data_IF_537310070494
#
_entry.id   IF_537310070494
#
_cell.length_a   1.000
_cell.length_b   1.000
_cell.length_c   1.000
_cell.angle_alpha   90.00
_cell.angle_beta   90.00
_cell.angle_gamma   90.00
#
_symmetry.space_group_name_H-M   'P 1'
#
loop_
_entity.id
_entity.type
_entity.pdbx_description
1 polymer ?
#
# COMPACT_ATOMS: atom_id res chain seq x y z
N UNK A 1 -67.69 19.68 -52.91
CA UNK A 1 -68.62 18.43 -53.25
C UNK A 1 -68.43 17.76 -52.02
N UNK A 2 -69.04 17.11 -50.86
CA UNK A 2 -67.97 16.43 -49.73
C UNK A 2 -69.25 15.14 -49.78
N UNK A 3 -68.96 13.80 -49.93
CA UNK A 3 -69.48 13.03 -49.93
C UNK A 3 -69.00 11.69 -48.34
N UNK A 4 -69.37 10.89 -47.75
CA UNK A 4 -69.55 11.06 -46.34
C UNK A 4 -68.86 10.07 -45.64
N UNK A 5 -68.81 10.06 -44.67
CA UNK A 5 -68.20 9.26 -43.11
C UNK A 5 -68.97 8.03 -43.14
N UNK A 6 -68.84 7.14 -42.68
CA UNK A 6 -68.98 6.40 -41.47
C UNK A 6 -68.18 4.59 -41.46
N UNK A 7 -67.51 4.05 -40.45
CA UNK A 7 -67.53 4.40 -38.92
C UNK A 7 -67.37 3.02 -38.56
N UNK A 8 -66.81 2.90 -37.01
CA UNK A 8 -66.98 2.00 -35.79
C UNK A 8 -65.61 0.75 -36.12
N UNK A 9 -65.23 0.93 -34.89
CA UNK A 9 -65.32 0.86 -33.40
C UNK A 9 -63.63 0.49 -32.61
N UNK A 10 -63.63 0.66 -31.71
CA UNK A 10 -62.39 0.48 -30.87
C UNK A 10 -62.05 -0.55 -30.18
N UNK A 11 -60.66 -1.01 -29.76
CA UNK A 11 -60.27 -1.37 -28.82
C UNK A 11 -59.28 -0.38 -27.75
N UNK A 12 -60.03 -0.32 -26.59
CA UNK A 12 -59.25 0.75 -25.32
C UNK A 12 -57.94 -0.22 -25.30
N UNK A 13 -56.90 0.80 -23.79
CA UNK A 13 -56.10 -0.33 -23.22
C UNK A 13 -54.67 0.94 -23.34
N UNK A 14 -54.33 1.61 -22.52
CA UNK A 14 -54.00 1.91 -21.74
C UNK A 14 -51.98 1.84 -21.36
N UNK A 15 -51.92 3.18 -20.94
CA UNK A 15 -50.42 3.62 -20.76
C UNK A 15 -49.21 2.89 -20.56
N UNK A 16 -48.15 2.82 -20.91
CA UNK A 16 -46.88 3.14 -20.02
C UNK A 16 -46.04 3.38 -20.79
N UNK A 17 -45.67 5.11 -20.91
CA UNK A 17 -44.77 5.76 -21.14
C UNK A 17 -43.27 4.85 -20.27
N UNK A 18 -42.67 3.97 -20.91
CA UNK A 18 -41.56 3.31 -19.94
C UNK A 18 -40.57 4.08 -20.30
N UNK A 19 -39.75 5.25 -20.19
CA UNK A 19 -38.50 6.06 -19.83
C UNK A 19 -37.94 4.95 -19.11
N UNK A 20 -37.25 3.73 -19.49
CA UNK A 20 -35.93 2.96 -18.53
C UNK A 20 -34.85 4.64 -18.48
N UNK A 21 -34.53 4.58 -17.27
CA UNK A 21 -33.34 5.31 -17.34
C UNK A 21 -32.16 4.08 -16.97
N UNK A 22 -31.14 4.13 -17.93
CA UNK A 22 -29.85 3.30 -18.06
C UNK A 22 -29.31 3.42 -16.67
N UNK A 23 -29.15 2.82 -16.02
CA UNK A 23 -28.27 2.23 -14.78
C UNK A 23 -27.14 2.27 -15.54
N UNK A 24 -26.52 3.91 -15.16
CA UNK A 24 -25.18 3.88 -15.34
C UNK A 24 -24.69 3.46 -13.93
N UNK A 25 -24.55 2.34 -13.75
CA UNK A 25 -23.45 1.84 -12.53
C UNK A 25 -22.07 1.80 -12.83
N UNK A 26 -22.14 3.12 -12.27
CA UNK A 26 -20.85 3.98 -12.49
C UNK A 26 -19.51 2.87 -11.99
N UNK A 27 -18.98 2.62 -12.72
CA UNK A 27 -17.96 2.20 -11.72
C UNK A 27 -16.98 3.12 -11.23
N UNK A 28 -17.18 3.31 -10.08
CA UNK A 28 -16.47 3.74 -8.70
C UNK A 28 -15.71 3.48 -9.28
N UNK A 29 -14.10 3.91 -10.12
CA UNK A 29 -13.06 3.42 -9.58
C UNK A 29 -12.26 3.58 -8.18
N UNK A 30 -12.18 3.28 -7.67
CA UNK A 30 -11.61 3.45 -6.01
C UNK A 30 -10.16 3.61 -6.07
N UNK A 31 -9.99 4.96 -7.35
CA UNK A 31 -8.37 4.95 -6.90
C UNK A 31 -8.00 5.35 -5.57
N UNK A 32 -7.36 4.48 -5.13
CA UNK A 32 -6.38 4.19 -4.17
C UNK A 32 -5.34 5.06 -3.95
N UNK A 33 -5.24 5.94 -2.86
CA UNK A 33 -4.58 6.94 -2.88
C UNK A 33 -3.55 6.49 -1.62
N UNK A 34 -1.99 6.67 -2.32
CA UNK A 34 -0.79 6.48 -1.57
C UNK A 34 -0.67 7.31 -0.62
N UNK A 35 0.08 7.62 0.42
CA UNK A 35 0.94 8.50 0.54
C UNK A 35 2.33 8.04 -0.44
N UNK A 36 2.81 9.33 -0.87
CA UNK A 36 4.66 8.85 -1.59
C UNK A 36 4.76 10.64 -1.17
N UNK A 37 5.78 10.89 -0.29
CA UNK A 37 6.01 11.79 0.44
C UNK A 37 7.97 12.02 0.38
N UNK A 38 8.52 12.62 0.08
CA UNK A 38 9.87 12.62 0.57
C UNK A 38 10.14 14.16 1.62
N UNK A 39 10.19 13.97 3.02
CA UNK A 39 10.12 15.52 3.30
C UNK A 39 11.58 15.58 3.91
N UNK A 40 11.78 17.26 3.63
CA UNK A 40 13.06 17.95 3.75
C UNK A 40 13.38 18.61 4.42
N UNK A 41 14.25 19.40 5.20
CA UNK A 41 14.87 20.37 5.55
C UNK A 41 14.93 21.65 4.53
N UNK A 42 15.75 22.67 5.82
CA UNK A 42 15.69 24.07 4.91
C UNK A 42 17.03 23.80 4.26
N UNK A 43 18.04 22.92 4.38
CA UNK A 43 18.98 22.79 3.45
C UNK A 43 19.09 21.96 2.50
N UNK A 44 17.45 21.43 1.99
CA UNK A 44 16.94 20.46 1.49
C UNK A 44 17.63 18.94 1.36
N UNK A 45 17.56 18.60 1.94
CA UNK A 45 18.03 17.74 2.55
C UNK A 45 16.97 16.43 3.55
N UNK A 46 17.03 15.21 2.39
CA UNK A 46 15.79 13.98 2.86
C UNK A 46 15.88 13.39 4.13
N UNK A 47 15.24 13.61 5.26
CA UNK A 47 15.03 13.30 6.08
C UNK A 47 14.19 12.28 6.74
N UNK A 48 12.96 12.27 6.25
CA UNK A 48 11.90 11.04 5.49
C UNK A 48 11.53 10.52 4.54
N UNK A 49 11.71 9.66 4.20
CA UNK A 49 11.10 8.97 2.91
C UNK A 49 9.94 8.31 3.32
N UNK A 50 8.43 8.38 2.58
CA UNK A 50 7.56 7.72 3.15
C UNK A 50 6.55 7.31 1.85
N UNK A 51 6.43 6.17 1.76
CA UNK A 51 5.13 5.69 0.41
C UNK A 51 4.59 4.67 1.05
N UNK A 52 2.99 4.42 0.85
CA UNK A 52 2.22 3.48 1.77
C UNK A 52 0.80 3.75 1.15
N UNK A 53 -0.14 2.78 0.99
CA UNK A 53 -1.57 2.67 1.25
C UNK A 53 -1.99 2.40 2.88
N UNK A 54 -3.18 2.81 2.97
CA UNK A 54 -3.27 2.77 4.49
C UNK A 54 -5.05 2.89 4.38
N UNK A 55 -5.41 1.93 4.79
CA UNK A 55 -7.36 1.66 4.76
C UNK A 55 -7.47 1.22 6.18
N UNK A 56 -8.45 2.49 6.70
CA UNK A 56 -8.80 2.95 8.09
C UNK A 56 -10.35 1.78 8.10
N UNK A 57 -10.62 1.28 9.24
CA UNK A 57 -11.80 0.49 9.86
C UNK A 57 -12.40 0.73 10.89
N UNK A 58 -13.33 1.72 11.58
CA UNK A 58 -13.70 2.15 12.46
C UNK A 58 -14.98 1.75 12.84
N UNK A 59 -15.40 1.75 14.09
CA UNK A 59 -16.40 1.26 14.47
C UNK A 59 -17.01 2.53 15.34
N UNK A 60 -18.19 2.94 14.87
CA UNK A 60 -18.79 4.17 16.54
C UNK A 60 -20.38 3.53 16.04
N UNK A 61 -20.80 4.71 17.02
CA UNK A 61 -22.12 4.43 17.76
C UNK A 61 -23.26 5.46 16.35
N UNK A 62 -24.00 5.24 15.59
CA UNK A 62 -25.35 5.43 14.83
C UNK A 62 -26.36 5.80 15.54
N UNK A 63 -27.41 6.09 14.95
CA UNK A 63 -28.65 6.76 16.16
C UNK A 63 -29.27 4.93 15.64
N UNK A 64 -29.20 4.12 14.85
CA UNK A 64 -29.77 2.76 15.02
C UNK A 64 -28.97 1.89 15.32
N UNK A 65 -27.76 2.29 16.10
CA UNK A 65 -26.75 0.78 16.68
C UNK A 65 -25.25 1.47 16.14
N UNK A 66 -24.60 0.44 16.55
CA UNK A 66 -23.09 0.38 16.15
C UNK A 66 -22.86 0.22 14.77
N UNK A 67 -22.04 1.22 13.82
CA UNK A 67 -21.94 1.17 12.47
C UNK A 67 -20.54 0.86 12.47
N UNK A 68 -20.00 0.55 11.19
CA UNK A 68 -18.79 0.50 10.94
C UNK A 68 -18.16 1.36 9.60
N UNK A 69 -17.49 2.14 10.19
CA UNK A 69 -16.98 2.60 8.39
C UNK A 69 -15.33 2.11 8.33
N UNK A 70 -15.45 2.29 6.40
CA UNK A 70 -14.52 1.50 6.26
C UNK A 70 -13.76 2.32 4.93
N UNK A 71 -12.71 2.98 5.76
CA UNK A 71 -12.14 3.79 3.64
C UNK A 71 -10.48 3.96 3.80
N UNK A 72 -10.31 4.72 2.78
CA UNK A 72 -8.49 4.62 2.55
C UNK A 72 -8.69 6.39 2.34
N UNK A 73 -7.36 6.56 2.68
CA UNK A 73 -7.03 8.03 2.70
C UNK A 73 -7.57 8.84 1.46
N UNK A 74 -8.53 9.94 1.53
CA UNK A 74 -8.52 10.65 0.21
C UNK A 74 -7.41 11.22 -1.01
N UNK A 75 -8.41 11.73 -1.57
CA UNK A 75 -7.18 12.33 -2.82
C UNK A 75 -6.84 14.29 -1.97
N UNK A 76 -7.79 14.95 -1.56
CA UNK A 76 -7.63 16.19 -1.11
C UNK A 76 -7.07 16.41 0.08
N UNK A 77 -5.21 15.75 0.53
CA UNK A 77 -4.61 15.83 1.41
C UNK A 77 -3.77 17.08 1.87
N UNK A 78 -4.08 17.63 3.05
CA UNK A 78 -2.94 18.90 3.69
C UNK A 78 -2.07 18.55 4.76
N UNK A 79 -0.95 18.96 4.48
CA UNK A 79 0.45 17.93 4.72
C UNK A 79 1.06 19.07 6.13
N UNK A 80 0.13 19.80 6.47
CA UNK A 80 0.17 20.97 7.30
C UNK A 80 1.23 19.78 8.79
N UNK A 81 2.38 20.70 9.26
CA UNK A 81 2.87 20.11 10.39
C UNK A 81 4.11 19.03 10.14
N UNK A 82 4.45 18.36 8.90
CA UNK A 82 5.11 17.72 8.50
C UNK A 82 6.39 18.39 8.14
N UNK A 83 7.60 17.38 9.28
CA UNK A 83 9.01 18.61 9.19
C UNK A 83 10.13 17.22 9.19
N UNK A 84 10.90 18.17 9.24
CA UNK A 84 12.59 16.71 9.62
C UNK A 84 12.51 17.16 11.28
N UNK A 85 11.55 17.52 12.00
CA UNK A 85 11.81 17.98 13.29
C UNK A 85 13.05 18.71 13.45
N UNK A 86 13.96 18.28 14.51
CA UNK A 86 15.27 19.39 14.98
C UNK A 86 16.17 18.19 16.13
N UNK A 87 16.70 19.33 16.69
CA UNK A 87 18.06 18.04 17.73
C UNK A 87 16.99 17.35 18.89
N UNK A 88 15.78 17.89 18.99
CA UNK A 88 15.44 17.12 20.14
C UNK A 88 13.93 16.70 19.87
N UNK A 89 13.30 16.46 18.42
CA UNK A 89 12.35 16.18 18.09
C UNK A 89 12.90 15.29 17.13
N UNK A 90 12.43 14.12 16.78
CA UNK A 90 12.18 13.40 15.35
C UNK A 90 11.71 14.22 13.89
N UNK A 91 11.76 13.45 12.73
CA UNK A 91 10.92 13.37 11.47
C UNK A 91 9.48 13.41 11.87
N UNK A 92 8.12 14.08 11.54
CA UNK A 92 6.72 14.32 11.96
C UNK A 92 6.41 14.27 10.43
N UNK A 93 5.31 13.20 9.95
CA UNK A 93 4.55 13.39 8.68
C UNK A 93 3.18 13.05 9.16
N UNK A 94 2.10 14.57 8.75
CA UNK A 94 0.99 15.15 9.14
C UNK A 94 0.15 15.10 7.90
N UNK A 95 -1.59 14.57 7.98
CA UNK A 95 -1.96 14.61 7.16
C UNK A 95 -3.30 15.19 7.68
N UNK A 96 -3.63 16.30 6.74
CA UNK A 96 -4.91 16.45 7.35
C UNK A 96 -6.26 16.30 6.51
N UNK A 97 -7.57 16.24 6.69
CA UNK A 97 -8.76 15.60 5.52
C UNK A 97 -9.41 15.67 5.74
N UNK A 98 -10.60 15.29 5.05
CA UNK A 98 -12.02 15.70 5.18
C UNK A 98 -12.70 17.08 6.40
N UNK A 99 -13.72 17.26 7.38
CA UNK A 99 -14.10 18.20 8.18
C UNK A 99 -13.58 17.74 9.62
N UNK A 100 -12.37 17.82 9.89
CA UNK A 100 -11.44 18.11 11.59
C UNK A 100 -11.04 16.68 11.31
N UNK A 101 -10.56 15.99 10.86
CA UNK A 101 -9.95 14.71 10.82
C UNK A 101 -8.31 14.51 10.58
N UNK A 102 -7.44 14.05 10.92
CA UNK A 102 -6.18 14.37 11.21
C UNK A 102 -5.30 13.16 11.31
N UNK A 103 -4.59 12.52 10.33
CA UNK A 103 -3.69 11.48 10.79
C UNK A 103 -2.01 11.85 11.05
N UNK A 104 -0.89 11.51 11.90
CA UNK A 104 0.28 11.88 12.38
C UNK A 104 1.04 10.69 12.51
N UNK A 105 2.64 10.90 12.06
CA UNK A 105 3.11 9.71 12.39
C UNK A 105 4.70 10.21 13.14
N UNK A 106 4.71 10.66 14.23
CA UNK A 106 6.07 11.02 14.65
C UNK A 106 7.16 9.71 14.86
N UNK A 107 8.61 9.99 14.34
CA UNK A 107 9.32 9.16 14.36
C UNK A 107 10.22 10.02 15.63
N UNK A 108 10.91 8.62 16.61
CA UNK A 108 11.78 8.89 17.06
C UNK A 108 12.29 7.43 17.31
N UNK A 109 14.18 7.60 17.65
CA UNK A 109 15.36 6.89 17.49
C UNK A 109 15.90 7.04 18.54
N UNK A 110 16.06 5.67 18.78
CA UNK A 110 17.38 5.32 19.99
C UNK A 110 18.72 5.53 19.44
N UNK A 111 19.63 4.77 19.68
CA UNK A 111 21.69 4.90 19.24
C UNK A 111 21.38 3.95 18.15
N UNK A 112 20.56 2.67 18.03
CA UNK A 112 20.59 1.53 16.53
C UNK A 112 18.89 1.23 16.00
N UNK A 113 18.07 2.16 16.58
CA UNK A 113 16.31 1.75 15.85
C UNK A 113 15.73 2.95 15.67
N UNK A 114 15.01 3.46 15.19
CA UNK A 114 13.86 3.93 15.43
C UNK A 114 12.14 3.54 15.34
N UNK A 115 11.63 4.18 15.46
CA UNK A 115 10.25 4.03 15.37
C UNK A 115 8.71 4.79 15.08
N UNK A 116 8.06 4.74 14.78
CA UNK A 116 7.14 5.75 14.35
C UNK A 116 5.45 5.77 15.93
N UNK A 117 5.52 6.53 16.55
CA UNK A 117 4.11 6.66 17.12
C UNK A 117 2.69 7.76 16.59
N UNK A 118 1.88 6.74 15.80
CA UNK A 118 0.43 7.24 15.33
C UNK A 118 0.02 7.84 16.29
N UNK A 119 -0.50 9.41 15.96
CA UNK A 119 -2.00 10.08 16.41
C UNK A 119 -2.79 9.94 15.29
N UNK A 120 -3.87 9.53 15.29
CA UNK A 120 -5.40 9.38 14.59
C UNK A 120 -6.07 10.18 15.09
N UNK A 121 -6.64 11.12 14.95
CA UNK A 121 -7.87 12.45 15.20
C UNK A 121 -8.74 11.98 14.08
N UNK A 122 -9.76 11.66 14.28
CA UNK A 122 -11.08 11.20 13.46
C UNK A 122 -12.19 11.69 14.63
N UNK A 123 -13.19 12.75 13.13
CA UNK A 123 -14.31 13.56 13.82
C UNK A 123 -15.62 12.90 13.29
N UNK A 124 -16.44 11.90 14.01
CA UNK A 124 -17.75 11.11 13.82
C UNK A 124 -18.89 12.57 13.45
N UNK A 125 -18.36 13.68 13.78
CA UNK A 125 -19.27 14.65 12.89
C UNK A 125 -19.16 14.64 11.15
N UNK A 126 -18.10 14.07 10.72
CA UNK A 126 -18.00 14.37 9.73
C UNK A 126 -18.65 13.33 8.94
N UNK A 127 -20.04 13.79 8.23
CA UNK A 127 -20.83 12.92 7.67
C UNK A 127 -20.51 12.13 6.39
N UNK A 128 -19.09 12.46 5.71
CA UNK A 128 -18.55 12.12 4.44
C UNK A 128 -18.24 10.30 5.07
N UNK A 129 -17.55 10.88 6.20
CA UNK A 129 -16.87 9.45 6.71
C UNK A 129 -17.81 8.48 7.72
N UNK A 130 -18.76 8.99 8.65
CA UNK A 130 -19.47 8.56 9.75
C UNK A 130 -20.41 9.13 9.92
N UNK A 131 -21.52 8.33 8.77
CA UNK A 131 -22.94 8.92 8.36
C UNK A 131 -23.91 8.42 9.56
N UNK A 132 -24.95 9.26 9.92
CA UNK A 132 -26.05 9.38 11.17
C UNK A 132 -25.30 8.80 12.54
N UNK A 133 -23.85 9.12 12.77
CA UNK A 133 -23.00 9.10 14.10
C UNK A 133 -24.29 9.72 14.95
N UNK A 134 -24.25 8.97 15.62
CA UNK A 134 -25.24 9.36 16.92
C UNK A 134 -24.82 10.67 18.14
N UNK A 135 -23.38 10.47 18.04
CA UNK A 135 -22.92 12.09 18.67
C UNK A 135 -21.35 12.79 17.57
N UNK A 136 -21.40 13.90 17.40
CA UNK A 136 -20.43 14.83 16.57
C UNK A 136 -19.24 15.01 18.05
N UNK A 137 -18.27 14.27 17.44
CA UNK A 137 -16.87 14.04 18.53
C UNK A 137 -15.35 14.08 18.17
N UNK A 138 -14.77 14.08 18.44
CA UNK A 138 -13.44 14.52 17.88
C UNK A 138 -12.59 13.13 18.66
N UNK A 139 -12.49 11.94 17.87
CA UNK A 139 -11.71 11.23 18.64
C UNK A 139 -9.96 11.07 18.74
N UNK A 140 -9.52 10.82 19.58
CA UNK A 140 -7.66 10.93 19.47
C UNK A 140 -7.43 9.31 19.58
N UNK A 141 -6.77 8.62 18.76
CA UNK A 141 -6.27 7.17 19.01
C UNK A 141 -4.33 7.04 19.03
N UNK A 142 -3.97 6.64 19.41
CA UNK A 142 -2.73 6.19 19.27
C UNK A 142 -2.84 5.22 19.60
N UNK A 143 -0.94 4.44 18.35
CA UNK A 143 -0.74 3.52 18.04
C UNK A 143 0.88 3.72 17.71
N UNK A 144 1.43 2.52 17.35
CA UNK A 144 3.11 2.37 16.58
C UNK A 144 3.00 1.67 15.74
N UNK A 145 3.95 2.16 14.58
CA UNK A 145 4.44 2.21 13.25
C UNK A 145 5.36 2.26 13.06
N UNK A 146 6.24 0.93 12.45
CA UNK A 146 6.22 -0.44 12.39
C UNK A 146 5.52 -0.94 13.66
N UNK A 147 5.05 -1.87 13.97
CA UNK A 147 4.87 -2.58 15.60
C UNK A 147 5.98 -3.01 16.52
N UNK A 148 7.07 -3.33 15.34
CA UNK A 148 8.56 -3.51 16.07
C UNK A 148 9.28 -2.08 15.11
N UNK A 149 10.43 -1.76 16.79
CA UNK A 149 11.48 -0.97 15.79
C UNK A 149 12.39 -1.49 14.96
N UNK A 150 12.34 -0.18 13.71
CA UNK A 150 13.07 -0.75 12.65
C UNK A 150 14.61 -0.04 12.97
N UNK A 151 15.84 -0.66 12.48
CA UNK A 151 17.22 -0.93 12.29
C UNK A 151 17.52 0.40 11.69
N UNK A 152 18.32 1.50 12.18
CA UNK A 152 18.96 2.74 12.13
C UNK A 152 19.39 2.09 10.39
N UNK A 153 19.47 3.37 9.29
CA UNK A 153 20.21 3.25 8.12
C UNK A 153 19.63 1.94 7.10
N UNK A 154 18.20 1.46 7.53
CA UNK A 154 17.28 0.17 6.50
C UNK A 154 16.56 1.54 6.27
N UNK A 155 15.66 0.49 5.04
CA UNK A 155 14.27 1.23 4.37
C UNK A 155 13.77 0.04 5.01
N UNK A 156 12.54 0.60 6.03
CA UNK A 156 11.58 -0.77 5.98
C UNK A 156 10.78 -1.06 4.81
N UNK A 157 10.54 -2.11 4.76
CA UNK A 157 9.69 -2.84 3.55
C UNK A 157 8.37 -3.68 4.09
N UNK A 158 6.91 -3.26 3.64
CA UNK A 158 5.96 -4.54 3.75
C UNK A 158 5.08 -3.99 1.95
N UNK A 159 5.29 -4.96 1.83
CA UNK A 159 4.03 -5.23 0.58
C UNK A 159 3.11 -6.10 0.91
N UNK A 160 2.93 -7.07 1.49
CA UNK A 160 1.78 -7.39 2.20
C UNK A 160 1.05 -6.87 3.32
N UNK A 161 -0.28 -7.41 3.43
CA UNK A 161 -1.12 -5.84 4.59
C UNK A 161 -0.52 -6.65 5.91
N UNK A 162 -0.24 -5.36 6.60
CA UNK A 162 0.45 -5.34 7.93
C UNK A 162 -0.55 -4.30 9.15
N UNK A 163 -1.44 -4.84 10.08
CA UNK A 163 -2.40 -4.18 10.96
C UNK A 163 -2.10 -3.69 11.88
N UNK A 164 -2.32 -2.55 12.31
CA UNK A 164 -2.27 -1.91 13.99
C UNK A 164 -3.70 -1.50 13.90
N UNK A 165 -3.76 -1.62 15.27
CA UNK A 165 -4.76 -1.93 16.03
C UNK A 165 -5.10 -0.71 17.49
N UNK A 166 -6.09 0.15 17.41
CA UNK A 166 -6.04 0.91 18.78
C UNK A 166 -7.40 1.51 19.18
N UNK A 167 -8.01 1.18 20.16
CA UNK A 167 -9.47 1.16 20.51
C UNK A 167 -10.37 0.90 19.50
N UNK A 168 -11.55 1.48 18.98
CA UNK A 168 -12.21 1.02 18.00
C UNK A 168 -11.48 1.44 16.32
N UNK A 169 -10.02 1.40 16.22
CA UNK A 169 -9.91 1.88 14.84
C UNK A 169 -8.90 0.51 14.55
N UNK A 170 -9.20 -0.03 13.43
CA UNK A 170 -8.37 -0.95 12.69
C UNK A 170 -7.08 0.11 11.24
N UNK A 171 -6.36 0.14 11.35
CA UNK A 171 -5.35 0.46 10.44
C UNK A 171 -4.80 -0.59 9.83
N UNK A 172 -4.86 -0.69 8.12
CA UNK A 172 -4.29 -1.96 7.64
C UNK A 172 -3.46 -1.09 6.64
N UNK A 173 -2.00 -1.24 6.68
CA UNK A 173 -0.68 -0.38 5.88
C UNK A 173 -0.71 -1.63 5.00
N UNK A 174 -0.30 -0.97 3.47
CA UNK A 174 0.35 -2.02 2.59
C UNK A 174 1.00 -1.43 1.34
N UNK A 175 2.18 -2.03 1.06
CA UNK A 175 3.03 -1.54 -0.21
C UNK A 175 3.85 -0.36 0.32
N UNK A 176 4.46 -0.57 1.73
CA UNK A 176 5.16 0.17 2.79
C UNK A 176 6.20 0.43 2.07
N UNK A 177 7.14 1.66 2.02
CA UNK A 177 8.20 1.62 1.76
C UNK A 177 8.69 2.76 2.41
N UNK A 178 8.97 2.74 4.17
CA UNK A 178 9.28 3.54 5.16
C UNK A 178 11.18 3.99 5.46
N UNK A 179 11.50 5.28 5.48
CA UNK A 179 12.34 5.42 5.95
C UNK A 179 12.72 6.84 6.71
N UNK A 180 12.52 6.76 8.34
CA UNK A 180 12.66 8.00 8.99
C UNK A 180 14.51 7.99 9.08
N UNK A 181 14.79 8.99 9.13
CA UNK A 181 16.22 9.80 9.59
C UNK A 181 17.23 9.43 8.47
N UNK A 182 16.78 9.60 7.25
CA UNK A 182 17.79 9.56 6.20
C UNK A 182 19.69 9.81 6.20
N UNK A 183 20.05 9.21 6.35
CA UNK A 183 21.72 9.57 6.66
C UNK A 183 22.06 9.92 5.13
N UNK A 184 22.34 11.03 4.84
CA UNK A 184 23.09 11.95 3.76
C UNK A 184 21.78 11.80 2.51
N UNK A 185 20.33 12.19 3.33
CA UNK A 185 19.42 12.55 2.49
C UNK A 185 19.22 11.67 1.08
N UNK A 186 19.36 10.08 1.56
CA UNK A 186 19.11 9.36 0.44
C UNK A 186 18.22 7.82 1.14
N UNK A 187 17.34 7.51 0.32
CA UNK A 187 16.69 5.91 0.72
C UNK A 187 18.08 5.20 0.74
N UNK A 188 17.78 4.12 1.90
CA UNK A 188 19.50 3.06 1.94
C UNK A 188 19.19 1.90 1.14
N UNK A 189 20.12 1.38 0.73
CA UNK A 189 19.66 0.34 -0.20
C UNK A 189 19.70 -1.00 0.63
N UNK A 190 19.58 -1.15 1.87
CA UNK A 190 19.66 -1.84 2.92
C UNK A 190 17.77 -1.77 3.50
N UNK A 191 17.56 -3.39 3.19
CA UNK A 191 16.23 -3.29 3.96
C UNK A 191 15.84 -4.25 5.35
N UNK A 192 15.02 -3.93 6.03
CA UNK A 192 14.04 -4.23 7.21
C UNK A 192 12.32 -4.75 6.55
N UNK A 193 12.85 -5.81 6.31
CA UNK A 193 11.16 -6.32 5.67
C UNK A 193 9.93 -6.64 7.08
N UNK A 194 8.82 -6.64 6.97
CA UNK A 194 7.85 -6.83 7.82
C UNK A 194 7.73 -8.00 8.06
N UNK A 195 7.83 -8.83 9.19
CA UNK A 195 7.09 -9.94 9.87
C UNK A 195 6.31 -10.87 8.87
N UNK A 196 5.41 -9.97 8.14
CA UNK A 196 4.39 -11.03 7.23
C UNK A 196 5.47 -11.01 5.98
N UNK A 197 5.74 -10.05 5.42
CA UNK A 197 6.67 -10.35 4.20
C UNK A 197 8.16 -11.55 4.46
N UNK A 198 8.87 -11.38 5.58
CA UNK A 198 9.74 -12.49 6.16
C UNK A 198 8.91 -13.85 6.18
N UNK A 199 7.80 -13.73 6.92
CA UNK A 199 7.50 -15.44 6.63
C UNK A 199 7.01 -15.75 4.86
N UNK A 200 6.89 -15.50 4.53
CA UNK A 200 6.48 -14.93 2.81
C UNK A 200 7.41 -15.51 2.14
N UNK A 201 8.98 -14.87 2.48
CA UNK A 201 10.38 -15.47 2.32
C UNK A 201 10.50 -16.80 2.86
N UNK A 202 10.54 -17.16 3.20
CA UNK A 202 10.65 -18.62 3.83
C UNK A 202 9.94 -19.68 2.95
N UNK A 203 10.18 -19.76 1.52
CA UNK A 203 10.06 -21.00 0.42
C UNK A 203 11.55 -21.46 0.79
N UNK A 204 12.30 -22.38 0.85
CA UNK A 204 13.13 -22.80 1.36
C UNK A 204 14.40 -22.13 0.05
N UNK A 205 15.02 -21.28 0.18
CA UNK A 205 16.39 -20.75 -0.23
C UNK A 205 17.79 -21.24 0.16
N UNK A 206 17.94 -22.20 0.04
CA UNK A 206 19.56 -23.27 0.67
C UNK A 206 20.42 -22.22 0.75
N UNK A 207 20.82 -21.83 2.24
CA UNK A 207 21.53 -20.93 2.25
C UNK A 207 22.67 -21.88 2.55
N UNK A 208 23.90 -21.59 1.30
CA UNK A 208 25.06 -21.86 1.67
C UNK A 208 25.94 -20.47 1.66
N UNK A 209 26.25 -19.98 2.79
CA UNK A 209 27.64 -18.72 3.33
C UNK A 209 28.46 -19.59 2.83
N UNK A 210 29.17 -18.72 2.12
CA UNK A 210 30.59 -18.80 2.12
C UNK A 210 31.74 -17.80 3.06
N UNK A 211 32.22 -18.10 3.60
CA UNK A 211 33.26 -17.15 4.46
C UNK A 211 34.55 -17.34 3.27
N UNK A 212 34.82 -15.65 3.26
CA UNK A 212 35.85 -15.03 2.44
C UNK A 212 37.40 -15.59 3.83
N UNK A 213 38.29 -16.11 3.43
CA UNK A 213 39.48 -15.82 4.24
C UNK A 213 40.81 -16.29 3.40
N UNK A 214 41.73 -15.36 2.54
CA UNK A 214 42.60 -15.27 1.57
C UNK A 214 43.91 -16.12 1.94
N UNK A 215 44.30 -16.67 1.09
CA UNK A 215 45.75 -17.11 0.74
C UNK A 215 47.13 -18.09 1.31
N UNK A 216 47.20 -19.05 0.47
CA UNK A 216 48.46 -19.09 0.19
C UNK A 216 49.05 -20.39 0.58
N UNK A 217 49.77 -21.32 -0.08
CA UNK A 217 50.89 -22.44 -0.92
C UNK A 217 51.41 -23.48 0.24
N UNK A 218 50.93 -24.49 -0.46
CA UNK A 218 51.98 -25.75 -0.48
C UNK A 218 52.57 -26.47 0.69
N UNK A 219 51.77 -28.11 0.36
CA UNK A 219 52.22 -28.81 -0.33
C UNK A 219 52.10 -29.92 0.01
N UNK A 220 51.63 -31.26 -0.86
CA UNK A 220 51.57 -32.57 -0.87
C UNK A 220 50.95 -33.59 -0.35
N UNK A 221 50.03 -34.97 -0.92
CA UNK A 221 49.40 -35.96 -0.64
C UNK A 221 48.38 -35.96 -0.21
N UNK A 222 47.00 -36.95 -0.42
CA UNK A 222 47.16 -38.02 -1.65
C UNK A 222 45.79 -38.41 -1.70
N UNK A 223 46.10 -39.35 -2.79
CA UNK A 223 44.54 -39.10 -3.32
C UNK A 223 42.85 -39.74 -2.97
N UNK A 224 42.62 -39.49 -3.64
CA UNK A 224 41.02 -40.74 -3.93
C UNK A 224 39.85 -40.16 -4.83
N UNK A 225 39.95 -40.98 -6.27
CA UNK A 225 38.89 -40.52 -7.03
C UNK A 225 37.61 -40.68 -6.53
N UNK A 226 36.41 -39.63 -7.21
CA UNK A 226 35.20 -40.09 -7.26
C UNK A 226 34.50 -38.57 -8.40
N UNK A 227 33.73 -38.90 -8.99
CA UNK A 227 33.31 -38.96 -10.62
C UNK A 227 32.94 -37.84 -11.00
N UNK A 228 32.85 -37.61 -12.25
CA UNK A 228 32.38 -36.24 -13.11
C UNK A 228 31.11 -35.75 -12.19
N UNK A 229 31.61 -34.23 -11.72
CA UNK A 229 30.17 -33.53 -11.61
C UNK A 229 29.69 -33.02 -13.00
N UNK A 230 28.15 -32.90 -13.06
CA UNK A 230 27.27 -32.58 -14.13
C UNK A 230 27.73 -30.85 -14.39
N UNK A 231 27.72 -30.53 -15.77
CA UNK A 231 28.55 -29.05 -15.69
C UNK A 231 26.87 -28.94 -15.64
N UNK A 232 26.72 -27.52 -14.55
CA UNK A 232 25.29 -26.70 -14.82
C UNK A 232 25.42 -25.75 -15.90
N UNK A 233 24.90 -25.73 -17.05
CA UNK A 233 24.66 -24.74 -18.19
C UNK A 233 23.69 -23.40 -17.74
N UNK A 234 24.40 -22.51 -18.28
CA UNK A 234 23.81 -21.44 -17.93
C UNK A 234 22.20 -21.39 -17.99
N UNK A 235 21.37 -20.92 -17.00
CA UNK A 235 19.92 -20.38 -16.94
C UNK A 235 19.46 -19.63 -18.15
N UNK A 236 18.81 -20.39 -18.94
CA UNK A 236 18.21 -19.23 -20.01
C UNK A 236 17.48 -18.57 -20.08
N UNK A 237 18.04 -17.12 -20.67
CA UNK A 237 17.27 -15.89 -20.01
C UNK A 237 16.09 -16.12 -20.44
N UNK A 238 14.76 -15.78 -20.03
CA UNK A 238 13.27 -16.12 -20.71
C UNK A 238 12.92 -15.08 -22.03
N UNK A 239 12.56 -15.83 -23.18
CA UNK A 239 12.09 -14.95 -24.27
C UNK A 239 11.26 -14.05 -24.38
N UNK A 240 11.25 -12.85 -24.02
CA UNK A 240 10.74 -11.18 -24.03
C UNK A 240 10.05 -11.33 -25.04
N UNK A 241 9.19 -10.84 -24.57
CA UNK A 241 7.51 -10.26 -25.75
C UNK A 241 7.17 -8.99 -25.42
N UNK A 242 7.04 -8.01 -26.55
CA UNK A 242 5.94 -6.77 -26.35
C UNK A 242 4.27 -6.67 -26.19
N UNK A 243 4.11 -6.58 -24.88
CA UNK A 243 2.87 -6.59 -24.94
C UNK A 243 2.24 -4.91 -24.42
N UNK A 244 1.52 -4.80 -25.29
CA UNK A 244 0.08 -4.14 -25.40
C UNK A 244 -0.89 -4.01 -24.88
N UNK A 245 -1.62 -3.32 -23.94
CA UNK A 245 -2.92 -3.28 -23.50
C UNK A 245 -3.31 -2.13 -24.02
N UNK A 246 -4.58 -1.66 -24.61
CA UNK A 246 -5.45 -0.85 -24.96
C UNK A 246 -6.78 -0.77 -24.40
N UNK A 247 -6.77 0.57 -24.07
CA UNK A 247 -8.44 0.98 -24.09
C UNK A 247 -9.04 1.54 -24.84
N UNK A 248 -9.87 1.03 -26.19
CA UNK A 248 -10.02 2.18 -27.57
C UNK A 248 -8.49 2.09 -27.69
N UNK A 249 -8.37 3.96 -28.42
CA UNK A 249 -7.41 4.25 -28.90
C UNK A 249 -6.35 5.05 -27.80
N UNK A 250 -6.58 4.42 -26.61
CA UNK A 250 -5.49 4.88 -25.35
C UNK A 250 -4.62 3.65 -25.48
N UNK A 251 -3.53 3.66 -25.78
CA UNK A 251 -2.57 2.66 -25.17
C UNK A 251 -2.40 2.70 -23.18
N UNK A 252 -2.87 1.67 -22.33
CA UNK A 252 -2.75 1.61 -21.07
C UNK A 252 -1.95 1.16 -20.27
N UNK A 253 -0.71 0.11 -21.24
CA UNK A 253 0.05 0.16 -20.71
C UNK A 253 1.20 -0.83 -22.28
N UNK A 254 2.58 -0.26 -22.21
CA UNK A 254 3.57 -0.67 -23.26
C UNK A 254 4.73 -1.62 -22.44
N UNK A 255 5.20 -2.77 -22.32
CA UNK A 255 5.65 -3.47 -21.31
C UNK A 255 6.74 -4.67 -22.54
N UNK A 256 7.57 -4.82 -22.34
CA UNK A 256 8.30 -5.88 -22.86
C UNK A 256 9.01 -6.85 -21.71
N UNK A 257 8.10 -7.87 -21.25
CA UNK A 257 8.69 -8.87 -20.52
C UNK A 257 8.50 -10.47 -20.96
N UNK A 258 9.41 -10.89 -20.15
CA UNK A 258 9.88 -12.50 -20.31
C UNK A 258 9.33 -13.36 -19.56
N UNK A 259 8.34 -14.54 -19.51
CA UNK A 259 7.81 -15.48 -18.33
C UNK A 259 8.88 -16.78 -18.73
N UNK A 260 9.47 -17.12 -17.07
CA UNK A 260 9.58 -18.28 -17.05
C UNK A 260 8.79 -19.40 -16.43
N UNK A 261 8.38 -20.19 -16.25
CA UNK A 261 7.30 -20.97 -15.54
C UNK A 261 8.56 -22.29 -15.29
N UNK A 262 8.56 -22.73 -14.46
CA UNK A 262 8.86 -24.04 -13.40
C UNK A 262 7.58 -24.99 -12.78
N UNK A 263 7.70 -25.50 -13.80
CA UNK A 263 6.90 -26.55 -13.36
C UNK A 263 7.03 -28.04 -13.23
N UNK A 264 6.83 -28.52 -11.32
CA UNK A 264 7.38 -29.41 -10.72
C UNK A 264 5.82 -30.54 -11.07
N UNK A 265 5.92 -31.16 -11.81
CA UNK A 265 4.56 -32.23 -11.34
C UNK A 265 5.11 -33.59 -10.30
N UNK A 266 3.74 -33.55 -9.57
CA UNK A 266 3.95 -34.45 -8.71
C UNK A 266 3.38 -35.87 -8.95
N UNK A 267 4.27 -37.12 -9.33
CA UNK A 267 3.62 -38.31 -9.69
C UNK A 267 2.93 -38.94 -8.65
#
# INVERSE_FOLDING_TARGET
MDPPRLRFRPSFFSGCLLLLPLLLDGLVVFQTYAVDLEVKDDANMSCLFAKWMVKFSISYKGTDGTKTSTFMLPEDLSYIGTSCGNETSGPILSIEFGDGNSWSIHFTKTKDTYQGAITFVYNTGDSMFFPDAKRKEQITVVANFPANPVLLNTAFICDTEDTVKSGDVTQTFQSVTLQAFLQGGRLSSQKTLCDNDMTASIVPAATKSILLAANTSTSESDATEMPSSPTIQPEEKPASGSYTVKSGPVTCILANMGLQLNVTQQV
#
